data_IF_312748180663
#
_entry.id   IF_312748180663
#
_cell.length_a   1.000
_cell.length_b   1.000
_cell.length_c   1.000
_cell.angle_alpha   90.00
_cell.angle_beta   90.00
_cell.angle_gamma   90.00
#
_symmetry.space_group_name_H-M   'P 1'
#
loop_
_entity.id
_entity.type
_entity.pdbx_description
1 polymer ?
#
# COMPACT_ATOMS: atom_id res chain seq x y z
N UNK A 1 5.30 0.72 -16.09
CA UNK A 1 6.00 1.20 -15.07
C UNK A 1 5.23 2.12 -14.50
N UNK A 2 5.79 2.14 -13.29
CA UNK A 2 5.05 3.77 -12.54
C UNK A 2 6.03 4.23 -11.84
N UNK A 3 6.03 5.71 -11.24
CA UNK A 3 6.90 6.50 -10.96
C UNK A 3 6.98 6.47 -9.41
N UNK A 4 7.78 6.78 -8.57
CA UNK A 4 7.52 6.47 -7.03
C UNK A 4 8.14 7.82 -6.48
N UNK A 5 7.48 8.63 -5.52
CA UNK A 5 8.33 9.67 -4.65
C UNK A 5 7.47 9.16 -3.02
N UNK A 6 8.70 9.21 -2.12
CA UNK A 6 8.52 9.25 -0.80
C UNK A 6 8.59 10.38 -0.09
N UNK A 7 7.50 10.40 1.00
CA UNK A 7 7.47 11.39 1.83
C UNK A 7 7.16 11.05 3.43
N UNK A 8 8.42 10.52 4.33
CA UNK A 8 8.78 10.00 5.34
C UNK A 8 8.11 11.26 6.47
N UNK A 9 7.32 10.56 7.26
CA UNK A 9 6.50 11.34 8.23
C UNK A 9 7.04 10.18 9.78
N UNK A 10 7.37 11.51 10.72
CA UNK A 10 7.53 11.01 11.63
C UNK A 10 6.22 10.79 12.76
N UNK A 11 6.45 9.49 13.81
CA UNK A 11 5.45 10.13 14.27
C UNK A 11 5.33 8.22 15.56
N UNK A 12 4.74 7.88 16.25
CA UNK A 12 5.31 6.88 17.14
C UNK A 12 5.45 5.65 16.46
N UNK A 13 4.50 5.44 15.03
CA UNK A 13 4.73 4.76 14.49
C UNK A 13 5.86 5.61 13.46
N UNK A 14 6.77 4.57 12.81
CA UNK A 14 7.00 4.44 11.63
C UNK A 14 6.43 4.97 10.23
N UNK A 15 6.21 5.61 9.68
CA UNK A 15 5.33 6.18 8.58
C UNK A 15 6.21 6.11 7.35
N UNK A 16 5.68 5.58 6.06
CA UNK A 16 6.49 6.13 4.75
C UNK A 16 5.12 6.60 3.84
N UNK A 17 5.08 7.54 3.09
CA UNK A 17 4.32 7.88 1.71
C UNK A 17 5.18 7.82 0.48
N UNK A 18 4.30 7.09 -0.13
CA UNK A 18 4.64 6.85 -1.66
C UNK A 18 3.59 7.21 -2.62
N UNK A 19 3.78 7.95 -3.34
CA UNK A 19 2.87 8.58 -4.34
C UNK A 19 3.67 7.70 -5.79
N UNK A 20 2.19 6.87 -5.82
CA UNK A 20 2.52 5.78 -6.80
C UNK A 20 1.97 6.39 -8.58
N UNK A 21 2.07 7.28 -9.22
CA UNK A 21 1.57 7.06 -10.60
C UNK A 21 1.13 6.17 -11.76
N UNK A 22 0.15 5.80 -11.90
CA UNK A 22 -0.27 4.73 -13.09
C UNK A 22 -1.39 5.44 -13.77
N UNK A 23 -1.47 4.49 -15.27
CA UNK A 23 -2.27 5.22 -16.07
C UNK A 23 -3.80 4.36 -15.91
N UNK A 24 -4.24 3.39 -15.14
CA UNK A 24 -5.50 2.91 -15.07
C UNK A 24 -5.78 3.58 -13.87
N UNK A 25 -5.21 3.93 -12.77
CA UNK A 25 -6.26 4.34 -11.39
C UNK A 25 -5.77 5.83 -10.92
N UNK A 26 -4.66 6.31 -11.76
CA UNK A 26 -4.03 7.98 -11.49
C UNK A 26 -2.86 7.61 -10.56
N UNK A 27 -3.14 8.41 -9.74
CA UNK A 27 -2.43 8.76 -8.43
C UNK A 27 -2.65 7.88 -7.25
N UNK A 28 -1.79 6.68 -6.81
CA UNK A 28 -2.31 5.85 -5.94
C UNK A 28 -1.19 6.52 -4.80
N UNK A 29 -1.65 6.68 -3.44
CA UNK A 29 -0.80 6.66 -2.29
C UNK A 29 -0.74 5.71 -1.53
N UNK A 30 0.65 5.17 -1.27
CA UNK A 30 0.93 3.62 -0.81
C UNK A 30 1.34 4.37 0.69
N UNK A 31 0.99 4.48 1.72
CA UNK A 31 1.30 4.38 3.09
C UNK A 31 1.68 3.41 4.09
N UNK A 32 2.98 3.19 4.24
CA UNK A 32 3.64 1.80 4.74
C UNK A 32 3.34 2.50 6.37
N UNK A 33 3.10 1.79 7.45
CA UNK A 33 2.91 2.26 9.14
C UNK A 33 4.07 0.64 9.14
N UNK A 34 4.98 0.94 10.20
CA UNK A 34 6.05 0.54 11.00
C UNK A 34 5.36 0.69 12.22
N UNK A 35 5.05 -0.51 13.08
CA UNK A 35 4.77 -0.28 14.75
C UNK A 35 6.18 -0.50 15.60
N UNK A 36 6.35 0.83 16.10
CA UNK A 36 7.62 1.15 17.13
C UNK A 36 8.86 0.59 17.02
N UNK A 37 8.29 -0.76 17.81
CA UNK A 37 9.59 -1.36 18.26
C UNK A 37 9.84 -2.94 17.61
N UNK A 38 8.71 -3.29 16.64
CA UNK A 38 8.12 -4.26 15.34
C UNK A 38 8.65 -4.06 13.91
N UNK A 39 7.99 -2.86 13.63
CA UNK A 39 8.40 -3.13 12.22
C UNK A 39 8.77 -1.83 11.88
N UNK A 40 10.10 -2.02 10.96
CA UNK A 40 11.03 -1.42 10.63
C UNK A 40 10.65 -1.48 8.73
N UNK A 41 10.33 -0.26 8.50
CA UNK A 41 10.09 -0.07 7.07
C UNK A 41 11.72 -0.20 6.53
N UNK A 42 11.92 -0.51 5.17
CA UNK A 42 12.90 -1.06 4.55
C UNK A 42 12.27 -0.54 3.08
N UNK A 43 12.62 0.48 2.35
CA UNK A 43 12.28 0.76 0.71
C UNK A 43 13.64 0.62 0.26
N UNK A 44 13.71 0.02 -0.77
CA UNK A 44 14.74 -0.37 -1.88
C UNK A 44 14.76 0.91 -3.07
N UNK A 45 14.22 1.62 -2.95
CA UNK A 45 13.90 2.80 -4.39
C UNK A 45 13.50 4.34 -3.46
N UNK A 46 14.22 5.07 -3.65
CA UNK A 46 13.74 6.47 -3.08
C UNK A 46 13.10 6.85 -3.82
N UNK A 47 13.03 6.71 -5.38
CA UNK A 47 11.94 7.65 -6.26
C UNK A 47 12.66 6.79 -7.74
N UNK A 48 11.77 6.33 -8.71
CA UNK A 48 11.93 5.89 -9.84
C UNK A 48 11.08 5.64 -10.52
N UNK A 49 10.90 4.40 -11.41
CA UNK A 49 10.51 3.76 -11.97
C UNK A 49 10.11 1.88 -11.42
N UNK A 50 9.08 1.17 -11.14
CA UNK A 50 8.62 0.23 -11.27
C UNK A 50 7.56 -0.54 -11.61
N UNK A 51 7.64 -1.84 -11.54
CA UNK A 51 7.28 -3.09 -12.43
C UNK A 51 6.39 -3.35 -11.14
N UNK A 52 4.85 -3.88 -11.83
CA UNK A 52 3.99 -4.87 -11.76
C UNK A 52 4.68 -6.35 -10.87
N UNK A 53 4.91 -5.96 -9.48
CA UNK A 53 5.24 -7.28 -8.88
C UNK A 53 6.95 -7.68 -8.39
N UNK A 54 7.47 -6.04 -9.09
CA UNK A 54 8.66 -5.60 -7.87
C UNK A 54 8.52 -5.44 -6.91
N UNK A 55 9.49 -6.11 -6.11
CA UNK A 55 9.86 -6.01 -4.47
C UNK A 55 10.20 -4.35 -4.49
N UNK A 56 9.01 -3.77 -3.57
CA UNK A 56 9.56 -2.36 -3.24
C UNK A 56 9.99 -1.84 -2.06
N UNK A 57 10.10 -2.80 -1.07
CA UNK A 57 10.77 -2.88 0.01
C UNK A 57 9.84 -4.34 1.50
N UNK A 58 10.34 -3.98 2.18
CA UNK A 58 10.21 -5.19 3.60
C UNK A 58 9.47 -3.97 5.21
N UNK A 59 9.22 -4.71 5.41
CA UNK A 59 8.81 -4.67 6.90
C UNK A 59 9.99 -5.56 7.73
N UNK A 60 10.75 -5.21 8.96
CA UNK A 60 11.85 -6.02 9.32
C UNK A 60 11.19 -6.11 11.17
N UNK A 61 11.02 -7.60 11.27
CA UNK A 61 11.21 -7.87 12.61
C UNK A 61 9.67 -7.79 12.59
N UNK A 62 8.75 -8.44 12.10
CA UNK A 62 7.63 -8.78 11.72
C UNK A 62 6.26 -7.34 10.48
N UNK A 63 5.31 -7.76 10.86
CA UNK A 63 4.47 -7.28 10.05
C UNK A 63 3.77 -5.80 10.70
N UNK A 64 3.53 -5.09 9.63
CA UNK A 64 2.52 -3.98 9.77
C UNK A 64 1.59 -3.65 9.28
N UNK A 65 1.34 -2.34 8.80
CA UNK A 65 -0.13 -2.06 7.97
C UNK A 65 0.28 -1.18 6.51
N UNK A 66 -0.34 -2.23 5.72
CA UNK A 66 -0.02 -1.40 4.29
C UNK A 66 -1.39 -0.41 3.97
N UNK A 67 -1.62 1.05 3.93
CA UNK A 67 -2.49 2.07 3.52
C UNK A 67 -2.65 2.62 2.01
N UNK A 68 -3.79 1.89 1.34
CA UNK A 68 -3.96 2.37 0.10
C UNK A 68 -4.76 3.39 -0.10
N UNK A 69 -4.46 4.67 -0.51
CA UNK A 69 -5.15 6.07 -1.03
C UNK A 69 -5.16 6.20 -2.66
N UNK A 70 -7.11 6.16 -2.86
CA UNK A 70 -6.76 6.18 -4.09
C UNK A 70 -7.92 7.07 -5.03
N UNK A 71 -7.84 7.93 -5.90
CA UNK A 71 -8.81 8.77 -6.12
C UNK A 71 -10.83 7.98 -6.33
N UNK A 72 -11.61 8.78 -5.68
CA UNK A 72 -12.71 8.34 -6.03
C UNK A 72 -13.15 7.46 -7.40
N UNK A 73 -13.70 6.85 -7.28
CA UNK A 73 -14.50 6.26 -8.75
C UNK A 73 -13.38 5.88 -9.80
N UNK A 74 -11.87 5.77 -8.74
CA UNK A 74 -10.76 5.02 -9.94
C UNK A 74 -10.83 3.62 -9.82
N UNK A 75 -11.60 2.94 -8.70
CA UNK A 75 -10.79 1.85 -7.90
C UNK A 75 -12.52 1.13 -7.51
N UNK A 76 -12.93 0.16 -8.36
CA UNK A 76 -13.74 -0.99 -8.03
C UNK A 76 -13.36 -2.04 -7.05
N UNK A 77 -13.49 -1.96 -5.65
CA UNK A 77 -13.10 -3.25 -4.46
C UNK A 77 -14.03 -4.28 -4.26
N UNK A 78 -13.49 -5.43 -4.38
CA UNK A 78 -14.39 -6.50 -4.64
C UNK A 78 -15.11 -6.81 -3.66
N UNK A 79 -16.43 -7.11 -4.21
CA UNK A 79 -17.69 -6.69 -3.23
C UNK A 79 -17.91 -7.78 -1.69
N UNK A 80 -17.09 -8.42 -1.90
CA UNK A 80 -17.02 -9.32 -0.11
C UNK A 80 -15.83 -8.41 0.42
N UNK A 81 -15.00 -7.78 0.44
CA UNK A 81 -13.98 -7.01 0.82
C UNK A 81 -14.72 -5.87 1.52
N UNK A 82 -15.79 -5.10 0.88
CA UNK A 82 -16.65 -4.38 1.23
C UNK A 82 -17.50 -4.81 1.83
N UNK A 83 -18.32 -5.72 1.58
CA UNK A 83 -19.57 -6.21 2.70
C UNK A 83 -18.92 -6.66 3.94
N UNK A 84 -17.76 -7.49 3.91
CA UNK A 84 -17.29 -7.69 5.06
C UNK A 84 -16.22 -6.98 6.46
N UNK A 85 -15.85 -5.71 4.95
CA UNK A 85 -15.47 -4.36 5.88
C UNK A 85 -16.77 -3.56 6.68
N UNK A 86 -17.94 -3.81 6.25
CA UNK A 86 -19.17 -3.09 6.60
C UNK A 86 -19.64 -3.74 7.94
N UNK A 87 -18.79 -4.71 8.14
CA UNK A 87 -19.64 -5.74 9.25
C UNK A 87 -18.17 -5.45 10.47
N UNK A 88 -17.20 -4.50 10.13
CA UNK A 88 -15.57 -4.64 10.88
C UNK A 88 -15.32 -6.24 10.86
N UNK A 89 -15.03 -6.78 9.86
CA UNK A 89 -14.60 -7.89 9.44
C UNK A 89 -13.41 -8.01 8.55
N UNK A 90 -12.01 -8.51 8.41
CA UNK A 90 -11.34 -8.53 7.62
C UNK A 90 -11.37 -9.64 6.52
N UNK A 91 -10.86 -9.07 5.51
CA UNK A 91 -10.91 -10.37 5.01
C UNK A 91 -9.37 -10.54 4.22
N UNK A 92 -9.06 -12.44 4.50
CA UNK A 92 -7.72 -12.93 3.88
C UNK A 92 -7.36 -13.23 2.85
N UNK A 93 -6.34 -12.03 2.35
CA UNK A 93 -5.93 -12.57 1.44
C UNK A 93 -4.58 -12.93 0.74
N UNK A 94 -3.93 -13.02 -0.40
CA UNK A 94 -2.96 -13.99 -1.03
C UNK A 94 -2.53 -13.29 -1.85
N UNK A 95 -0.80 -12.91 -1.68
CA UNK A 95 -0.09 -12.80 -2.73
C UNK A 95 -0.77 -12.64 -4.19
N UNK A 96 -0.82 -11.56 -4.97
CA UNK A 96 -1.19 -11.62 -6.42
C UNK A 96 -2.94 -11.61 -6.44
N UNK A 97 -3.30 -12.24 -5.52
CA UNK A 97 -4.94 -11.88 -5.57
C UNK A 97 -5.59 -10.83 -5.48
N UNK A 98 -6.48 -10.82 -6.71
CA UNK A 98 -7.48 -9.47 -7.26
C UNK A 98 -8.25 -8.93 -6.18
N UNK A 99 -7.83 -7.93 -5.56
CA UNK A 99 -9.34 -6.84 -4.77
C UNK A 99 -10.07 -6.36 -5.07
N UNK A 100 -9.59 -5.92 -6.11
CA UNK A 100 -10.40 -4.48 -7.00
C UNK A 100 -9.87 -4.29 -8.31
N UNK A 101 -10.74 -3.56 -9.08
CA UNK A 101 -9.85 -3.42 -10.88
C UNK A 101 -10.73 -2.16 -10.95
N UNK A 102 -10.51 -1.63 -12.04
CA UNK A 102 -10.76 0.13 -12.60
C UNK A 102 -12.44 -0.31 -12.68
#
# INVERSE_FOLDING_TARGET
>A
PVALEQFPVYTENSREYTVIKTDTFGPVVQMEVGAMLVGRIVNYKEAGMVFRGEEKGMFQYGGSTIVLLVKKDRVKIRQDVLERSRHGIETPVRMGEVIGHA
#
